data_IF_220696534088
#
_entry.id   IF_220696534088
#
_cell.length_a   1.000
_cell.length_b   1.000
_cell.length_c   1.000
_cell.angle_alpha   90.00
_cell.angle_beta   90.00
_cell.angle_gamma   90.00
#
_symmetry.space_group_name_H-M   'P 1'
#
loop_
_entity.id
_entity.type
_entity.pdbx_description
1 polymer ?
#
# COMPACT_ATOMS: atom_id res chain seq x y z
N UNK A 1 -2.05 -2.99 17.33
CA UNK A 1 -2.52 -2.06 15.98
C UNK A 1 -1.64 -2.97 15.11
N UNK A 2 -0.38 -2.33 14.97
CA UNK A 2 0.71 -2.53 14.51
C UNK A 2 1.54 -3.82 13.77
N UNK A 3 1.47 -4.76 15.17
CA UNK A 3 1.49 -6.35 14.97
C UNK A 3 1.07 -7.03 14.28
N UNK A 4 -0.56 -6.82 14.26
CA UNK A 4 -1.75 -7.23 13.29
C UNK A 4 -1.64 -7.28 11.70
N UNK A 5 -1.12 -5.81 11.54
CA UNK A 5 -0.73 -5.52 10.13
C UNK A 5 0.31 -5.82 9.79
N UNK A 6 1.73 -6.32 10.57
CA UNK A 6 2.92 -6.27 10.01
C UNK A 6 2.56 -8.30 10.07
N UNK A 7 1.82 -8.49 10.83
CA UNK A 7 1.71 -10.34 10.43
C UNK A 7 0.39 -10.27 9.27
N UNK A 8 -0.40 -9.83 8.59
CA UNK A 8 -1.22 -9.86 7.69
C UNK A 8 -0.26 -9.44 6.42
N UNK A 9 0.72 -8.43 6.43
CA UNK A 9 1.15 -7.86 5.23
C UNK A 9 2.72 -9.34 5.05
N UNK A 10 3.10 -9.65 5.95
CA UNK A 10 4.01 -10.72 5.83
C UNK A 10 3.63 -12.43 5.17
N UNK A 11 2.29 -12.54 5.84
CA UNK A 11 1.48 -13.65 4.84
C UNK A 11 0.86 -13.59 4.32
N UNK A 12 0.37 -12.25 3.60
CA UNK A 12 0.06 -12.01 1.97
C UNK A 12 0.68 -11.77 1.08
N UNK A 13 0.47 -12.06 0.09
CA UNK A 13 0.67 -12.18 -1.00
C UNK A 13 0.21 -10.68 -2.06
N UNK A 14 -0.83 -10.22 -1.88
CA UNK A 14 -1.18 -9.29 -2.26
C UNK A 14 -2.49 -8.40 -1.19
N UNK A 15 -2.67 -7.33 -1.44
CA UNK A 15 -3.55 -6.31 -0.70
C UNK A 15 -4.73 -5.60 -1.58
N UNK A 16 -5.90 -6.30 -1.35
CA UNK A 16 -7.45 -5.36 -2.21
C UNK A 16 -7.60 -4.49 -0.86
N UNK A 17 -8.28 -3.30 -1.42
CA UNK A 17 -9.31 -2.56 -0.86
C UNK A 17 -10.61 -2.59 -1.49
N UNK A 18 -11.91 -3.05 -0.81
CA UNK A 18 -13.60 -2.96 -1.25
C UNK A 18 -13.95 -1.43 -0.68
N UNK A 19 -14.97 -1.02 -1.53
CA UNK A 19 -15.53 0.47 -1.03
C UNK A 19 -16.12 0.57 0.27
N UNK A 20 -15.55 0.85 1.56
CA UNK A 20 -15.12 1.78 2.37
C UNK A 20 -14.46 2.99 2.99
N UNK A 21 -15.21 3.01 4.26
CA UNK A 21 -14.59 4.75 4.85
C UNK A 21 -13.83 4.23 5.24
N UNK A 22 -12.83 5.78 6.48
CA UNK A 22 -11.92 5.55 6.51
C UNK A 22 -10.76 5.00 7.25
N UNK A 23 -11.49 3.89 7.69
CA UNK A 23 -10.74 2.84 8.36
C UNK A 23 -9.81 2.36 7.15
N UNK A 24 -11.05 1.96 6.02
CA UNK A 24 -9.91 1.08 4.82
C UNK A 24 -9.33 2.18 4.00
N UNK A 25 -9.34 3.73 3.74
CA UNK A 25 -8.62 4.63 3.85
C UNK A 25 -7.36 4.16 4.34
N UNK A 26 -7.74 4.20 5.47
CA UNK A 26 -5.93 4.36 5.91
C UNK A 26 -4.88 2.85 5.96
N UNK A 27 -5.85 2.24 6.30
CA UNK A 27 -4.98 0.67 5.76
C UNK A 27 -4.64 0.99 4.21
N UNK A 28 -5.26 1.33 3.40
CA UNK A 28 -5.02 1.32 1.84
C UNK A 28 -3.86 2.33 1.79
N UNK A 29 -3.85 3.46 2.31
CA UNK A 29 -2.56 4.34 2.68
C UNK A 29 -1.18 4.11 3.38
N UNK A 30 -1.81 3.17 3.94
CA UNK A 30 -0.24 2.76 5.08
C UNK A 30 0.25 1.83 4.05
N UNK A 31 -0.19 0.08 2.99
CA UNK A 31 0.46 -0.42 2.15
C UNK A 31 1.22 0.60 1.03
N UNK A 32 0.26 1.88 0.62
CA UNK A 32 0.48 1.85 -0.46
C UNK A 32 2.19 2.56 0.08
N UNK A 33 2.14 3.15 0.82
CA UNK A 33 3.74 4.00 1.86
C UNK A 33 4.45 2.90 1.76
N UNK A 34 4.36 1.91 2.31
CA UNK A 34 5.04 0.19 2.84
C UNK A 34 5.63 0.13 1.34
N UNK A 35 4.81 0.09 0.32
CA UNK A 35 5.14 -0.23 -1.05
C UNK A 35 6.37 1.03 -1.61
N UNK A 36 6.30 2.26 -1.61
CA UNK A 36 6.92 3.24 -2.04
C UNK A 36 8.31 3.10 -0.70
N UNK A 37 8.41 2.84 0.01
CA UNK A 37 9.44 2.74 1.03
C UNK A 37 10.17 1.39 0.62
N UNK A 38 9.41 0.64 -0.20
CA UNK A 38 10.05 -0.92 -0.64
C UNK A 38 10.53 -1.68 0.31
N UNK A 39 9.71 -1.67 1.19
CA UNK A 39 9.14 -2.54 2.45
C UNK A 39 8.51 -4.03 1.94
N UNK A 40 7.68 -3.61 1.08
CA UNK A 40 7.33 -4.92 0.16
C UNK A 40 6.96 -4.15 -1.10
N UNK A 41 7.32 -5.59 -2.06
CA UNK A 41 6.97 -5.34 -3.32
C UNK A 41 5.42 -6.23 -3.94
N UNK A 42 4.62 -6.02 -3.01
CA UNK A 42 3.54 -6.88 -2.93
C UNK A 42 2.49 -5.92 -3.89
N UNK A 43 1.47 -6.63 -4.80
CA UNK A 43 0.47 -5.47 -5.14
C UNK A 43 -0.66 -5.08 -4.50
N UNK A 44 -0.82 -3.76 -4.69
CA UNK A 44 -2.26 -3.33 -3.87
C UNK A 44 -2.77 -2.77 -5.26
N UNK A 45 -4.10 -3.22 -4.89
CA UNK A 45 -5.68 -3.20 -5.57
C UNK A 45 -6.85 -2.55 -4.92
N UNK A 46 -6.99 -1.68 -5.73
CA UNK A 46 -8.54 -1.12 -5.87
C UNK A 46 -9.63 -1.90 -6.61
N UNK A 47 -10.57 -2.51 -5.82
CA UNK A 47 -11.88 -2.81 -6.35
C UNK A 47 -12.70 -1.62 -6.65
N UNK A 48 -12.44 -0.82 -7.71
CA UNK A 48 -13.48 0.14 -8.24
C UNK A 48 -14.94 -0.19 -8.86
N UNK A 49 -15.77 -0.51 -7.78
CA UNK A 49 -17.14 -0.94 -7.90
C UNK A 49 -17.47 0.78 -8.25
N UNK A 50 -18.42 0.65 -9.08
CA UNK A 50 -19.02 2.03 -9.64
C UNK A 50 -18.47 3.11 -9.85
N UNK A 51 -17.23 2.96 -10.11
CA UNK A 51 -16.63 4.56 -9.91
C UNK A 51 -16.12 4.89 -8.28
N UNK A 52 -16.33 4.28 -7.26
CA UNK A 52 -16.13 4.68 -6.04
C UNK A 52 -14.93 5.17 -5.74
N UNK A 53 -13.70 4.71 -6.00
CA UNK A 53 -12.16 5.05 -6.23
C UNK A 53 -12.19 6.40 -7.07
N UNK A 54 -12.86 7.15 -8.22
CA UNK A 54 -12.76 8.09 -9.14
C UNK A 54 -11.68 9.29 -8.60
N UNK A 55 -12.51 9.72 -7.73
CA UNK A 55 -12.00 10.61 -7.19
C UNK A 55 -10.68 10.65 -6.06
N UNK A 56 -10.69 9.39 -5.37
CA UNK A 56 -8.97 9.03 -4.98
C UNK A 56 -8.31 8.91 -5.53
N UNK A 57 -8.09 8.06 -7.15
CA UNK A 57 -7.24 7.94 -8.08
C UNK A 57 -7.07 9.41 -8.58
N UNK A 58 -7.95 10.13 -9.45
CA UNK A 58 -7.75 11.77 -9.46
C UNK A 58 -6.71 12.24 -8.48
N UNK A 59 -7.02 12.46 -7.69
CA UNK A 59 -5.86 12.88 -6.32
C UNK A 59 -4.81 12.09 -6.32
N UNK A 60 -4.41 11.31 -6.36
CA UNK A 60 -3.09 10.31 -7.14
C UNK A 60 -2.90 10.85 -8.37
N UNK A 61 -2.73 11.17 -9.59
CA UNK A 61 -3.09 11.89 -10.81
C UNK A 61 -2.32 12.88 -10.43
N UNK A 62 -3.10 13.84 -9.76
CA UNK A 62 -3.20 14.83 -9.41
C UNK A 62 -1.29 15.37 -8.36
N UNK A 63 -1.50 14.20 -7.51
CA UNK A 63 -0.14 14.14 -6.45
C UNK A 63 0.99 14.48 -7.53
N UNK A 64 0.97 13.33 -8.41
CA UNK A 64 2.24 12.88 -9.67
C UNK A 64 2.62 14.66 -10.13
N UNK A 65 1.40 14.97 -10.82
CA UNK A 65 1.59 16.31 -11.58
C UNK A 65 2.00 17.06 -11.05
N UNK A 66 1.32 17.39 -9.64
CA UNK A 66 2.34 18.26 -8.72
C UNK A 66 3.68 18.07 -8.30
N UNK A 67 4.35 17.05 -8.38
CA UNK A 67 5.08 16.10 -8.15
C UNK A 67 5.37 15.76 -6.84
N UNK A 68 4.31 15.73 -5.97
CA UNK A 68 4.51 14.94 -5.02
C UNK A 68 4.45 13.83 -4.88
N UNK A 69 4.10 12.63 -5.64
CA UNK A 69 4.14 11.67 -6.08
C UNK A 69 5.14 11.36 -7.21
N UNK A 70 6.06 10.48 -7.43
CA UNK A 70 6.93 9.93 -8.39
C UNK A 70 6.09 9.13 -9.48
N UNK A 71 6.27 9.44 -10.63
CA UNK A 71 5.67 8.40 -11.56
C UNK A 71 5.64 7.34 -11.55
N UNK A 72 6.43 6.61 -10.90
CA UNK A 72 7.23 5.45 -10.84
C UNK A 72 5.81 4.64 -9.31
N UNK A 73 6.13 5.65 -8.38
CA UNK A 73 5.00 5.42 -7.32
C UNK A 73 3.61 5.65 -7.18
N UNK A 74 3.12 5.79 -8.18
CA UNK A 74 1.82 5.90 -9.19
C UNK A 74 1.27 4.39 -9.70
N UNK A 75 2.60 3.93 -9.80
CA UNK A 75 2.24 2.34 -10.65
C UNK A 75 2.00 1.17 -9.22
N UNK A 76 1.94 1.62 -8.23
CA UNK A 76 1.66 0.84 -7.09
C UNK A 76 0.56 0.32 -6.86
N UNK A 77 -0.53 1.25 -7.23
CA UNK A 77 -1.85 1.04 -7.17
C UNK A 77 -2.40 0.74 -8.17
N UNK A 78 -3.24 -0.65 -8.48
CA UNK A 78 -3.47 -1.39 -9.20
C UNK A 78 -5.48 -0.92 -9.13
N UNK A 79 -6.26 -0.87 -10.24
CA UNK A 79 -7.30 -0.69 -10.01
C UNK A 79 -8.33 -1.21 -11.38
N UNK A 80 -9.36 -1.86 -11.21
CA UNK A 80 -10.28 -2.43 -11.67
C UNK A 80 -11.80 -2.28 -11.44
N UNK A 81 -13.01 -2.33 -12.04
CA UNK A 81 -14.43 -2.50 -11.85
C UNK A 81 -15.08 -4.06 -11.64
N UNK A 82 -14.32 -4.76 -11.65
CA UNK A 82 -14.32 -6.44 -11.62
C UNK A 82 -13.65 -7.28 -10.84
N UNK A 83 -13.81 -7.46 -9.53
CA UNK A 83 -12.71 -9.21 -9.19
C UNK A 83 -11.56 -9.62 -9.88
N UNK A 84 -12.32 -10.22 -10.84
CA UNK A 84 -11.67 -10.69 -12.44
C UNK A 84 -10.49 -9.75 -12.89
N UNK A 85 -10.70 -8.41 -13.33
CA UNK A 85 -10.18 -7.73 -13.79
C UNK A 85 -8.63 -7.48 -13.32
N UNK A 86 -9.30 -7.27 -11.72
CA UNK A 86 -8.53 -6.54 -10.72
C UNK A 86 -7.12 -8.17 -10.63
N UNK A 87 -7.69 -9.34 -10.53
CA UNK A 87 -7.10 -10.47 -10.11
C UNK A 87 -5.58 -10.37 -11.67
N UNK A 88 -6.73 -10.28 -12.73
CA UNK A 88 -5.69 -10.69 -13.75
C UNK A 88 -4.79 -9.49 -13.85
N UNK A 89 -4.95 -7.97 -13.62
CA UNK A 89 -3.97 -6.93 -13.60
C UNK A 89 -2.56 -6.90 -12.40
N UNK A 90 -3.22 -7.66 -10.85
CA UNK A 90 -2.58 -7.72 -9.98
C UNK A 90 -1.39 -9.36 -9.77
N UNK A 91 -2.14 -10.04 -11.23
CA UNK A 91 -0.95 -10.94 -11.50
C UNK A 91 0.30 -10.53 -12.35
N UNK A 92 -0.09 -9.24 -13.35
CA UNK A 92 0.86 -9.18 -14.50
C UNK A 92 1.82 -7.89 -13.78
N UNK A 93 1.23 -7.48 -12.76
CA UNK A 93 2.22 -6.72 -11.61
C UNK A 93 3.40 -7.10 -11.16
N UNK A 94 4.28 -5.97 -11.81
CA UNK A 94 5.99 -6.16 -11.94
C UNK A 94 6.33 -4.92 -10.97
N UNK A 95 6.92 -4.63 -9.98
CA UNK A 95 7.27 -3.66 -9.35
C UNK A 95 8.24 -2.88 -10.27
N UNK A 96 7.97 -1.76 -10.96
CA UNK A 96 8.94 -0.74 -11.62
C UNK A 96 9.72 0.14 -11.04
N UNK A 97 9.49 0.48 -9.44
CA UNK A 97 9.46 1.57 -8.65
C UNK A 97 10.84 1.80 -8.50
N UNK A 98 11.54 2.85 -8.72
CA UNK A 98 13.15 2.91 -7.89
C UNK A 98 12.73 3.35 -6.32
N UNK A 99 13.68 2.17 -5.79
CA UNK A 99 13.56 2.71 -4.05
C UNK A 99 13.53 4.34 -3.78
N UNK A 100 13.25 4.46 -2.63
CA UNK A 100 13.11 6.08 -2.56
C UNK A 100 14.32 6.27 -1.72
N UNK A 101 14.32 4.67 -0.70
CA UNK A 101 15.17 4.70 1.23
C UNK A 101 16.20 3.65 0.46
N UNK A 102 17.51 3.80 1.04
CA UNK A 102 18.37 3.44 1.33
C UNK A 102 18.67 2.11 1.92
N UNK A 103 18.82 1.06 1.68
CA UNK A 103 18.05 -0.70 2.18
C UNK A 103 18.25 -0.88 3.70
N UNK A 104 19.21 0.18 4.41
CA UNK A 104 19.69 0.33 5.92
C UNK A 104 18.74 0.65 7.19
N UNK A 105 17.88 1.26 6.62
CA UNK A 105 16.77 2.07 7.09
C UNK A 105 15.37 1.80 7.58
N UNK A 106 15.16 0.42 6.88
CA UNK A 106 13.84 0.09 7.21
C UNK A 106 13.96 -1.78 7.41
N UNK A 107 14.46 -2.64 8.26
CA UNK A 107 14.42 -3.79 8.37
C UNK A 107 12.91 -4.11 9.10
N UNK A 108 11.98 -4.85 8.41
CA UNK A 108 10.73 -5.38 8.78
C UNK A 108 11.35 -5.59 10.34
N UNK A 109 12.20 -6.27 10.94
CA UNK A 109 12.35 -6.82 12.16
C UNK A 109 12.39 -5.16 13.54
N UNK A 110 13.03 -4.29 12.91
CA UNK A 110 13.26 -3.24 13.37
C UNK A 110 11.48 -2.08 13.65
N UNK A 111 10.93 -2.22 12.87
CA UNK A 111 9.30 -1.63 12.67
C UNK A 111 8.19 -2.30 14.10
N UNK A 112 9.02 -3.81 14.27
CA UNK A 112 8.09 -4.61 15.06
C UNK A 112 8.46 -4.23 16.68
N UNK A 113 9.84 -3.35 17.26
CA UNK A 113 9.98 -3.46 18.19
C UNK A 113 10.07 -2.06 18.69
N UNK A 114 8.84 -1.76 19.31
CA UNK A 114 8.30 -0.91 20.57
C UNK A 114 8.80 -1.38 21.76
N UNK A 115 9.88 -0.22 22.48
CA UNK A 115 9.84 -1.00 24.37
C UNK A 115 8.59 -1.30 24.60
N UNK A 116 7.68 -2.10 25.45
CA UNK A 116 7.35 -2.29 26.15
C UNK A 116 7.22 -1.69 27.04
N UNK A 117 7.15 0.00 27.81
CA UNK A 117 7.19 0.02 28.97
C UNK A 117 7.09 -0.71 30.14
N UNK A 118 7.77 -1.26 30.30
CA UNK A 118 7.76 -2.04 31.95
C UNK A 118 7.02 -1.11 32.92
N UNK A 119 5.81 -1.31 33.61
CA UNK A 119 5.24 -0.16 34.23
C UNK A 119 5.25 -1.01 35.70
N UNK A 120 6.02 -1.91 35.84
CA UNK A 120 6.54 -2.52 37.73
C UNK A 120 6.96 -1.70 38.49
N UNK A 121 6.58 -0.39 39.24
CA UNK A 121 7.07 -0.36 40.35
C UNK A 121 5.54 0.85 40.70
#
# INVERSE_FOLDING_TARGET
>A
MHERKAAMAREADAFIALPGGYGTMEELLEMITWAQLGIHKKPVGLLNVDGYYNSLLALFDNGVQEGFIKPGAREIVVSAPTAKELMIKMEQYAPSHEHIASHESWQMEQLCEYPSKDNSR
#
